data_IF_021007608337
#
_entry.id   IF_021007608337
#
_cell.length_a   1.000
_cell.length_b   1.000
_cell.length_c   1.000
_cell.angle_alpha   90.00
_cell.angle_beta   90.00
_cell.angle_gamma   90.00
#
_symmetry.space_group_name_H-M   'P 1'
#
loop_
_entity.id
_entity.type
_entity.pdbx_description
1 polymer ?
#
# COMPACT_ATOMS: atom_id res chain seq x y z
N UNK A 1 12.14 12.03 88.00
CA UNK A 1 13.17 11.58 89.02
C UNK A 1 13.38 9.80 88.12
N UNK A 2 15.22 10.09 88.30
CA UNK A 2 15.65 8.82 87.54
C UNK A 2 15.84 8.46 86.33
N UNK A 3 17.20 7.52 85.64
CA UNK A 3 18.52 8.04 85.90
C UNK A 3 18.93 7.83 84.31
N UNK A 4 19.66 8.86 83.65
CA UNK A 4 20.91 7.76 82.75
C UNK A 4 21.38 7.38 83.31
N UNK A 5 21.40 6.15 82.39
CA UNK A 5 23.54 5.87 82.09
C UNK A 5 23.79 4.99 80.69
N UNK A 6 24.76 5.38 80.83
CA UNK A 6 25.74 5.29 79.19
C UNK A 6 25.72 4.14 79.44
N UNK A 7 26.13 3.27 77.80
CA UNK A 7 26.55 1.98 77.46
C UNK A 7 27.82 2.61 76.63
N UNK A 8 28.81 2.30 77.48
CA UNK A 8 30.10 2.20 76.48
C UNK A 8 30.43 1.42 75.83
N UNK A 9 31.11 2.07 74.54
CA UNK A 9 31.94 1.31 73.46
C UNK A 9 32.93 0.34 73.76
N UNK A 10 32.42 -1.31 73.43
CA UNK A 10 33.61 -1.94 72.63
C UNK A 10 33.74 -2.11 71.42
N UNK A 11 34.59 -1.34 70.91
CA UNK A 11 34.55 -2.05 69.59
C UNK A 11 35.06 -3.63 69.28
N UNK A 12 34.41 -4.13 68.56
CA UNK A 12 34.70 -5.58 67.82
C UNK A 12 34.26 -5.61 66.34
N UNK A 13 34.77 -5.08 65.86
CA UNK A 13 34.47 -5.46 64.00
C UNK A 13 34.13 -6.94 63.44
N UNK A 14 32.87 -7.30 63.39
CA UNK A 14 32.39 -8.43 62.08
C UNK A 14 32.03 -8.35 60.92
N UNK A 15 32.79 -8.48 60.12
CA UNK A 15 32.72 -7.68 58.48
C UNK A 15 31.38 -8.36 58.22
N UNK A 16 30.54 -9.15 58.90
CA UNK A 16 29.20 -9.56 58.63
C UNK A 16 27.93 -8.79 58.84
N UNK A 17 27.72 -7.53 59.44
CA UNK A 17 26.79 -6.81 59.42
C UNK A 17 26.32 -5.89 58.19
N UNK A 18 27.14 -5.66 57.11
CA UNK A 18 27.33 -4.77 56.06
C UNK A 18 26.11 -6.02 54.90
N UNK A 19 26.51 -6.78 54.86
CA UNK A 19 25.52 -7.79 53.60
C UNK A 19 24.44 -8.21 54.01
N UNK A 20 23.91 -7.31 55.26
CA UNK A 20 22.37 -7.56 55.31
C UNK A 20 21.49 -6.38 55.38
N UNK A 21 21.73 -5.33 54.72
CA UNK A 21 20.90 -4.15 54.48
C UNK A 21 20.76 -4.11 52.79
N UNK A 22 20.85 -4.60 51.95
CA UNK A 22 20.90 -4.96 50.45
C UNK A 22 20.18 -6.06 50.23
N UNK A 23 18.81 -6.45 51.35
CA UNK A 23 17.99 -7.30 51.11
C UNK A 23 16.96 -6.93 50.92
N UNK A 24 16.36 -5.98 49.66
CA UNK A 24 15.38 -5.14 49.68
C UNK A 24 14.65 -4.32 48.30
N UNK A 25 15.63 -5.17 47.65
CA UNK A 25 15.30 -4.58 45.86
C UNK A 25 14.93 -6.16 45.52
N UNK A 26 13.59 -6.21 45.09
CA UNK A 26 12.84 -7.35 45.01
C UNK A 26 13.86 -8.41 43.63
N UNK A 27 13.78 -9.74 44.35
CA UNK A 27 14.69 -10.53 43.35
C UNK A 27 13.20 -11.12 42.21
N UNK A 28 13.33 -10.47 41.53
CA UNK A 28 12.65 -10.55 40.18
C UNK A 28 13.23 -11.59 39.41
N UNK A 29 12.24 -12.31 39.77
CA UNK A 29 13.33 -14.07 39.58
C UNK A 29 13.10 -14.21 37.84
N UNK A 30 14.40 -14.51 37.65
CA UNK A 30 14.60 -15.00 36.12
C UNK A 30 13.37 -15.40 35.20
N UNK A 31 12.32 -16.19 35.95
CA UNK A 31 11.18 -16.53 35.61
C UNK A 31 10.20 -15.19 35.47
N UNK A 32 10.46 -14.65 36.11
CA UNK A 32 9.25 -13.27 36.01
C UNK A 32 9.82 -12.31 34.84
N UNK A 33 11.26 -11.99 34.78
CA UNK A 33 12.17 -11.23 33.28
C UNK A 33 11.72 -12.81 31.90
N UNK A 34 11.86 -13.42 31.78
CA UNK A 34 11.04 -14.44 30.48
C UNK A 34 10.11 -14.01 30.51
N UNK A 35 9.48 -14.40 31.44
CA UNK A 35 6.89 -14.12 31.64
C UNK A 35 7.17 -12.62 30.59
N UNK A 36 7.65 -11.42 31.50
CA UNK A 36 7.72 -10.33 31.04
C UNK A 36 8.18 -10.34 29.57
N UNK A 37 9.19 -10.56 28.94
CA UNK A 37 9.98 -10.56 27.83
C UNK A 37 9.10 -11.01 26.79
N UNK A 38 8.68 -12.44 26.83
CA UNK A 38 7.59 -13.18 26.56
C UNK A 38 6.10 -12.48 26.15
N UNK A 39 5.53 -12.24 27.19
CA UNK A 39 4.00 -11.16 27.20
C UNK A 39 4.55 -10.02 25.82
N UNK A 40 5.51 -9.48 26.08
CA UNK A 40 5.73 -8.38 25.21
C UNK A 40 6.78 -8.56 23.87
N UNK A 41 7.06 -9.64 23.62
CA UNK A 41 7.49 -10.44 22.16
C UNK A 41 6.03 -10.69 21.74
N UNK A 42 5.10 -11.65 22.34
CA UNK A 42 3.87 -11.55 21.90
C UNK A 42 2.93 -10.30 21.41
N UNK A 43 2.78 -9.49 22.21
CA UNK A 43 2.21 -7.98 22.74
C UNK A 43 2.68 -7.18 21.06
N UNK A 44 4.45 -7.52 21.15
CA UNK A 44 4.63 -6.72 19.56
C UNK A 44 4.10 -7.54 18.39
N UNK A 45 4.24 -8.90 18.12
CA UNK A 45 4.34 -9.94 17.23
C UNK A 45 2.12 -9.52 17.18
N UNK A 46 1.74 -9.81 18.04
CA UNK A 46 0.21 -9.44 17.60
C UNK A 46 -0.05 -7.86 17.08
N UNK A 47 0.36 -6.74 18.12
CA UNK A 47 0.61 -5.60 17.51
C UNK A 47 0.92 -5.52 16.00
N UNK A 48 2.13 -5.82 15.61
CA UNK A 48 2.36 -6.22 14.07
C UNK A 48 1.25 -6.93 13.40
N UNK A 49 0.55 -7.75 13.92
CA UNK A 49 0.09 -8.91 12.54
C UNK A 49 -1.39 -7.34 12.90
N UNK A 50 -1.72 -7.36 14.13
CA UNK A 50 -3.15 -5.94 13.65
C UNK A 50 -2.53 -5.37 12.85
N UNK A 51 -1.48 -4.36 12.20
CA UNK A 51 -1.15 -3.68 12.20
C UNK A 51 -1.25 -3.89 10.03
N UNK A 52 -0.57 -5.32 9.87
CA UNK A 52 -0.51 -6.08 8.83
C UNK A 52 -1.67 -6.76 8.73
N UNK A 53 -3.06 -6.22 8.75
CA UNK A 53 -4.01 -6.88 7.80
C UNK A 53 -3.87 -6.92 6.35
N UNK A 54 -2.91 -8.22 5.92
CA UNK A 54 -2.83 -8.02 4.45
C UNK A 54 -4.26 -7.69 3.62
N UNK A 55 -4.53 -6.97 3.13
CA UNK A 55 -5.44 -6.11 1.95
C UNK A 55 -5.65 -7.16 1.03
N UNK A 56 -6.50 -7.65 1.44
CA UNK A 56 -7.69 -8.36 0.04
C UNK A 56 -8.04 -7.75 -0.81
N UNK A 57 -6.70 -7.79 -1.96
CA UNK A 57 -6.92 -7.57 -3.20
C UNK A 57 -8.34 -7.84 -4.16
N UNK A 58 -8.66 -8.63 -3.88
CA UNK A 58 -10.44 -9.42 -3.98
C UNK A 58 -11.76 -8.99 -3.65
N UNK A 59 -11.64 -7.69 -2.91
CA UNK A 59 -12.21 -7.29 -2.17
C UNK A 59 -12.05 -5.53 -2.22
N UNK A 60 -12.96 -5.21 -2.67
CA UNK A 60 -12.56 -3.66 -3.24
C UNK A 60 -12.96 -2.86 -1.66
N UNK A 61 -13.60 -2.68 -0.71
CA UNK A 61 -13.89 -1.90 0.59
C UNK A 61 -12.60 -2.01 1.30
N UNK A 62 -12.27 -3.58 1.13
CA UNK A 62 -10.75 -4.11 2.02
C UNK A 62 -9.55 -2.99 1.58
N UNK A 63 -9.70 -3.03 -0.08
CA UNK A 63 -8.44 -2.22 -0.58
C UNK A 63 -8.91 -0.17 -0.59
N UNK A 64 -10.15 0.05 -0.52
CA UNK A 64 -10.25 1.60 -0.06
C UNK A 64 -9.56 1.80 1.44
N UNK A 65 -10.23 0.54 2.74
CA UNK A 65 -10.26 0.69 3.79
C UNK A 65 -8.38 0.44 4.17
N UNK A 66 -7.57 0.14 3.56
CA UNK A 66 -6.48 -0.34 3.52
C UNK A 66 -5.56 0.99 4.09
N UNK A 67 -5.61 1.96 3.92
CA UNK A 67 -4.77 2.97 3.74
C UNK A 67 -5.75 4.61 3.93
N UNK A 68 -5.82 5.28 4.49
CA UNK A 68 -6.48 6.37 5.08
C UNK A 68 -6.30 7.79 4.06
N UNK A 69 -7.37 8.16 3.38
CA UNK A 69 -7.41 9.11 2.26
C UNK A 69 -7.74 8.78 0.87
N UNK A 70 -7.37 6.96 0.75
CA UNK A 70 -7.74 6.47 -0.36
C UNK A 70 -9.15 6.20 -0.80
N UNK A 71 -10.12 5.99 0.06
CA UNK A 71 -11.64 6.04 -0.25
C UNK A 71 -11.94 7.55 -0.93
N UNK A 72 -11.03 8.74 -0.43
CA UNK A 72 -11.38 9.94 -0.67
C UNK A 72 -10.96 10.56 -1.98
N UNK A 73 -9.73 9.96 -2.23
CA UNK A 73 -9.04 10.23 -3.73
C UNK A 73 -9.78 9.21 -4.66
N UNK A 74 -10.57 8.17 -4.71
CA UNK A 74 -11.27 7.71 -5.83
C UNK A 74 -12.25 8.54 -5.58
N UNK A 75 -13.35 8.49 -4.60
CA UNK A 75 -14.42 9.82 -4.71
C UNK A 75 -13.98 11.04 -5.50
N UNK A 76 -12.93 11.65 -5.30
CA UNK A 76 -12.33 13.11 -6.35
C UNK A 76 -12.34 12.76 -7.15
N UNK A 77 -11.37 11.37 -7.78
CA UNK A 77 -11.14 10.99 -8.67
C UNK A 77 -12.52 10.66 -9.91
N UNK A 78 -13.18 10.09 -9.05
CA UNK A 78 -14.32 10.22 -9.80
C UNK A 78 -14.83 10.94 -10.20
N UNK A 79 -15.47 12.40 -9.30
CA UNK A 79 -16.35 13.34 -9.37
C UNK A 79 -15.82 14.44 -10.25
N UNK A 80 -14.40 14.22 -10.88
CA UNK A 80 -13.48 15.34 -11.60
C UNK A 80 -13.78 14.88 -12.58
N UNK A 81 -13.31 13.56 -12.91
CA UNK A 81 -13.32 12.75 -14.43
C UNK A 81 -14.22 11.92 -15.18
N UNK A 82 -15.60 11.42 -14.09
CA UNK A 82 -16.40 11.08 -14.01
C UNK A 82 -16.12 9.47 -14.59
N UNK A 83 -15.50 8.43 -14.76
CA UNK A 83 -14.53 7.31 -14.81
C UNK A 83 -15.48 6.97 -13.38
N UNK A 84 -16.43 5.70 -13.73
CA UNK A 84 -16.45 4.26 -12.53
C UNK A 84 -15.27 4.41 -11.58
N UNK A 85 -15.79 4.25 -10.25
CA UNK A 85 -14.62 3.47 -9.40
C UNK A 85 -14.20 2.59 -9.95
N UNK A 86 -15.07 1.36 -9.57
CA UNK A 86 -14.54 0.40 -10.03
C UNK A 86 -13.64 -0.22 -11.89
N UNK A 87 -13.61 0.76 -12.44
CA UNK A 87 -13.12 0.98 -13.95
C UNK A 87 -11.49 1.43 -13.03
N UNK A 88 -11.25 2.17 -12.46
CA UNK A 88 -10.17 2.61 -11.96
C UNK A 88 -9.41 1.93 -11.20
N UNK A 89 -10.16 1.13 -10.19
CA UNK A 89 -9.78 0.17 -9.32
C UNK A 89 -9.09 -0.73 -10.07
N UNK A 90 -10.09 -1.41 -10.72
CA UNK A 90 -9.79 -2.66 -11.59
C UNK A 90 -8.30 -3.09 -12.55
N UNK A 91 -8.20 -1.69 -13.37
CA UNK A 91 -7.32 -0.80 -14.24
C UNK A 91 -6.11 -1.26 -12.72
N UNK A 92 -5.90 -0.59 -12.35
CA UNK A 92 -4.70 -0.03 -10.87
C UNK A 92 -4.51 -1.50 -10.18
N UNK A 93 -5.45 -2.67 -10.42
CA UNK A 93 -5.22 -4.16 -9.47
C UNK A 93 -4.24 -4.73 -10.59
N UNK A 94 -4.44 -4.06 -11.96
CA UNK A 94 -3.87 -4.99 -13.18
C UNK A 94 -2.62 -4.85 -12.99
N UNK A 95 -1.92 -3.46 -13.28
CA UNK A 95 -1.18 -2.64 -13.28
C UNK A 95 -0.15 -3.51 -11.84
N UNK A 96 -0.14 -2.84 -10.61
CA UNK A 96 0.37 -2.84 -9.73
C UNK A 96 0.15 -3.93 -8.69
N UNK A 97 -1.01 -4.35 -8.65
CA UNK A 97 -1.56 -4.67 -7.61
C UNK A 97 -1.65 -3.55 -6.19
N UNK A 98 -1.70 -2.57 -6.04
CA UNK A 98 -1.62 -1.51 -5.53
C UNK A 98 -0.26 -1.44 -4.65
N UNK A 99 0.75 -1.81 -5.61
CA UNK A 99 2.35 -1.43 -4.64
C UNK A 99 2.61 -0.34 -5.60
N UNK A 100 2.86 0.93 -4.26
CA UNK A 100 3.42 2.44 -4.87
C UNK A 100 4.85 1.99 -5.41
N UNK A 101 5.44 1.27 -5.51
CA UNK A 101 6.74 1.27 -5.50
C UNK A 101 7.25 0.26 -6.98
N UNK A 102 6.09 -0.39 -7.47
CA UNK A 102 5.85 -1.37 -8.81
C UNK A 102 6.92 -0.64 -9.78
N UNK A 103 7.83 -1.48 -10.86
CA UNK A 103 8.61 -1.26 -11.13
C UNK A 103 8.67 -2.78 -12.51
N UNK A 104 8.59 -2.20 -13.94
CA UNK A 104 8.87 -3.55 -14.68
C UNK A 104 10.29 -4.48 -14.33
N UNK A 105 10.19 -5.70 -14.82
CA UNK A 105 11.27 -6.09 -14.95
C UNK A 105 12.34 -5.60 -15.65
N UNK A 106 14.06 -6.35 -15.33
CA UNK A 106 14.64 -6.04 -16.34
C UNK A 106 15.06 -6.66 -17.77
N UNK A 107 15.76 -6.06 -18.34
CA UNK A 107 16.47 -6.81 -19.88
C UNK A 107 17.67 -7.29 -19.34
N UNK A 108 18.04 -8.48 -19.21
CA UNK A 108 18.94 -9.01 -18.81
C UNK A 108 20.11 -9.47 -20.50
N UNK A 109 21.67 -8.90 -20.33
CA UNK A 109 22.26 -9.64 -21.50
C UNK A 109 23.37 -10.94 -20.59
N UNK A 110 22.95 -11.53 -21.79
CA UNK A 110 23.46 -13.55 -21.84
C UNK A 110 22.66 -13.71 -20.67
N UNK A 111 21.62 -13.22 -20.42
CA UNK A 111 20.21 -13.96 -19.41
C UNK A 111 20.85 -14.07 -17.90
N UNK A 112 21.94 -13.17 -17.50
CA UNK A 112 22.45 -13.06 -16.29
C UNK A 112 22.90 -11.38 -15.65
N UNK A 113 23.36 -10.69 -16.49
CA UNK A 113 23.44 -9.48 -16.01
C UNK A 113 22.50 -8.22 -16.68
N UNK A 114 21.45 -8.08 -15.64
CA UNK A 114 20.45 -6.74 -16.08
C UNK A 114 21.05 -5.65 -15.84
N UNK A 115 21.05 -5.17 -17.30
CA UNK A 115 21.02 -3.84 -17.61
C UNK A 115 20.08 -2.58 -17.74
N UNK A 116 19.17 -2.98 -18.14
CA UNK A 116 18.18 -1.85 -18.23
C UNK A 116 16.31 -2.47 -17.72
N UNK A 117 15.58 -1.63 -17.26
CA UNK A 117 14.37 -1.84 -17.37
C UNK A 117 13.49 -1.96 -18.57
N UNK A 118 12.58 -2.97 -18.47
CA UNK A 118 11.93 -3.36 -19.78
C UNK A 118 11.30 -1.93 -20.25
N UNK A 119 10.77 -0.68 -19.09
CA UNK A 119 10.22 0.16 -20.03
C UNK A 119 10.28 1.55 -18.64
N UNK A 120 9.87 2.74 -18.65
CA UNK A 120 10.38 3.77 -17.89
C UNK A 120 8.43 3.33 -17.42
N UNK A 121 7.69 2.73 -17.14
CA UNK A 121 6.62 1.85 -16.42
C UNK A 121 6.63 2.39 -15.14
N UNK A 122 5.95 3.12 -13.80
CA UNK A 122 6.34 3.02 -12.66
C UNK A 122 5.04 3.24 -11.52
N UNK A 123 5.00 3.05 -10.12
CA UNK A 123 4.12 2.99 -9.16
C UNK A 123 2.52 2.40 -9.41
N UNK A 124 1.66 2.92 -8.62
CA UNK A 124 -0.06 2.16 -8.73
C UNK A 124 -0.28 1.92 -10.18
N UNK A 125 -0.43 3.07 -11.16
CA UNK A 125 -0.64 3.28 -12.32
C UNK A 125 0.25 2.33 -13.51
N UNK A 126 1.40 2.35 -13.25
CA UNK A 126 2.07 2.13 -14.33
C UNK A 126 2.78 3.10 -15.64
N UNK A 127 2.36 3.76 -14.85
CA UNK A 127 2.50 4.99 -16.22
C UNK A 127 3.58 5.65 -16.76
N UNK A 128 4.14 5.49 -18.01
CA UNK A 128 5.12 5.92 -18.75
C UNK A 128 5.75 7.27 -18.55
N UNK A 129 7.14 7.40 -18.45
CA UNK A 129 7.45 9.27 -18.45
C UNK A 129 6.15 10.05 -19.18
N UNK A 130 6.41 9.87 -20.28
CA UNK A 130 6.00 10.87 -21.56
C UNK A 130 4.51 11.25 -21.13
N UNK A 131 3.84 9.74 -20.78
CA UNK A 131 2.64 9.95 -20.68
C UNK A 131 2.20 10.76 -19.41
N UNK A 132 2.72 10.40 -18.41
CA UNK A 132 2.61 11.13 -16.79
C UNK A 132 3.08 12.87 -17.30
N UNK A 133 4.26 12.92 -17.89
CA UNK A 133 4.88 14.26 -18.10
C UNK A 133 3.38 14.83 -18.79
N UNK A 134 2.79 14.48 -19.47
CA UNK A 134 1.40 14.90 -20.39
C UNK A 134 0.46 15.23 -19.43
N UNK A 135 -0.08 14.25 -18.50
CA UNK A 135 -1.18 14.31 -17.32
C UNK A 135 -0.52 15.46 -16.18
N UNK A 136 0.65 15.55 -16.10
CA UNK A 136 1.68 16.62 -15.02
C UNK A 136 1.12 18.24 -15.54
N UNK A 137 1.19 18.55 -17.13
CA UNK A 137 0.78 19.92 -17.58
C UNK A 137 0.21 20.22 -18.17
N UNK A 138 -1.04 18.93 -18.25
CA UNK A 138 -2.26 19.47 -19.03
C UNK A 138 -2.81 19.88 -17.83
N UNK A 139 -3.21 19.13 -16.56
CA UNK A 139 -3.58 19.20 -14.91
C UNK A 139 -3.18 20.44 -14.49
N UNK A 140 -2.27 20.83 -14.66
CA UNK A 140 -1.77 21.56 -13.48
C UNK A 140 -1.03 20.83 -12.03
N UNK A 141 -0.93 19.81 -12.02
CA UNK A 141 -0.31 18.93 -11.09
C UNK A 141 1.20 18.97 -11.02
N UNK A 142 1.88 19.67 -11.55
CA UNK A 142 3.26 19.69 -11.32
C UNK A 142 3.98 18.69 -10.42
N UNK A 143 3.53 18.58 -9.11
CA UNK A 143 3.78 17.98 -8.52
C UNK A 143 3.20 16.56 -7.87
N UNK A 144 2.71 15.60 -8.72
CA UNK A 144 2.02 14.62 -8.83
C UNK A 144 3.10 13.37 -9.29
N UNK A 145 2.80 12.58 -8.18
CA UNK A 145 4.02 11.15 -7.77
C UNK A 145 3.05 9.91 -8.14
N UNK A 146 3.50 9.44 -9.28
CA UNK A 146 3.30 7.86 -9.69
C UNK A 146 3.39 7.51 -8.37
N UNK A 147 3.83 7.36 -7.29
CA UNK A 147 3.75 5.95 -6.02
C UNK A 147 2.86 7.13 -5.21
N UNK A 148 2.27 8.04 -5.30
CA UNK A 148 1.09 8.57 -4.63
C UNK A 148 -0.16 8.13 -4.84
N UNK A 149 -1.16 7.58 -4.33
CA UNK A 149 -2.15 7.06 -4.94
C UNK A 149 -3.43 7.84 -5.26
N UNK A 150 -3.24 8.93 -4.46
CA UNK A 150 -4.42 9.58 -4.97
C UNK A 150 -4.12 10.50 -6.60
N UNK A 151 -2.78 10.38 -6.34
CA UNK A 151 -2.45 11.21 -7.98
C UNK A 151 -2.77 10.49 -9.40
N UNK A 152 -2.45 8.66 -8.56
CA UNK A 152 -1.99 8.00 -9.37
C UNK A 152 -3.31 7.45 -9.80
N UNK A 153 -4.84 7.46 -8.69
CA UNK A 153 -5.76 7.23 -9.38
C UNK A 153 -6.59 8.52 -9.98
N UNK A 154 -6.03 9.79 -9.93
CA UNK A 154 -6.85 10.82 -10.28
C UNK A 154 -5.96 10.83 -12.13
N UNK A 155 -4.78 10.52 -11.88
CA UNK A 155 -4.17 10.06 -13.55
C UNK A 155 -5.13 8.79 -14.52
N UNK A 156 -5.41 7.87 -13.82
CA UNK A 156 -6.47 6.99 -14.22
C UNK A 156 -8.01 7.54 -14.77
N UNK A 157 -8.16 8.06 -13.74
CA UNK A 157 -9.38 9.24 -13.97
C UNK A 157 -9.10 10.18 -15.42
N UNK A 158 -8.21 10.53 -15.22
CA UNK A 158 -7.73 11.57 -16.70
C UNK A 158 -7.76 11.03 -17.97
N UNK A 159 -6.91 9.76 -18.24
CA UNK A 159 -6.59 8.94 -18.79
C UNK A 159 -7.80 7.93 -19.89
N UNK A 160 -8.73 7.84 -18.47
CA UNK A 160 -9.67 6.91 -19.52
C UNK A 160 -10.86 7.76 -19.74
N UNK A 161 -10.78 9.30 -19.15
CA UNK A 161 -12.11 10.11 -19.95
C UNK A 161 -10.88 10.63 -21.54
N UNK A 162 -9.85 11.12 -20.99
CA UNK A 162 -9.19 11.42 -22.59
C UNK A 162 -9.17 10.20 -23.82
N UNK A 163 -9.35 9.16 -23.07
CA UNK A 163 -9.63 7.63 -24.27
C UNK A 163 -10.54 7.78 -24.88
N UNK A 164 -11.61 8.05 -23.92
CA UNK A 164 -13.03 8.38 -24.29
C UNK A 164 -13.07 9.05 -25.06
N UNK A 165 -12.87 10.36 -25.05
CA UNK A 165 -13.04 11.82 -26.04
C UNK A 165 -12.22 11.33 -27.11
N UNK A 166 -11.14 10.56 -27.26
CA UNK A 166 -10.46 10.36 -28.60
C UNK A 166 -10.77 8.81 -29.32
N UNK A 167 -11.23 8.09 -28.82
CA UNK A 167 -11.64 6.69 -29.16
C UNK A 167 -13.04 6.15 -29.42
N UNK A 168 -13.50 7.07 -28.63
CA UNK A 168 -15.22 6.86 -28.59
C UNK A 168 -15.59 5.51 -27.99
N UNK A 169 -14.42 5.19 -26.96
CA UNK A 169 -14.56 4.22 -25.74
C UNK A 169 -15.31 4.29 -24.57
N UNK A 170 -16.45 3.87 -24.30
CA UNK A 170 -17.05 4.72 -22.86
C UNK A 170 -16.04 4.21 -21.92
N UNK A 171 -16.38 4.99 -20.74
CA UNK A 171 -15.25 5.09 -19.21
C UNK A 171 -15.64 4.24 -18.02
N UNK A 172 -16.89 3.44 -18.65
CA UNK A 172 -17.54 2.05 -18.48
C UNK A 172 -17.15 1.41 -19.02
N UNK A 173 -16.63 1.02 -19.87
CA UNK A 173 -15.97 0.18 -20.68
C UNK A 173 -14.78 -0.41 -20.24
N UNK A 174 -14.64 -1.13 -19.03
CA UNK A 174 -13.09 -1.87 -18.83
C UNK A 174 -12.39 -2.06 -19.59
N UNK A 175 -13.42 -2.57 -20.34
CA UNK A 175 -11.79 -4.03 -21.34
C UNK A 175 -11.91 -3.43 -22.65
N UNK A 176 -12.45 -2.27 -22.73
CA UNK A 176 -11.73 -1.62 -23.88
C UNK A 176 -11.06 -0.55 -23.38
N UNK A 177 -11.34 0.24 -22.34
CA UNK A 177 -10.05 1.18 -21.76
C UNK A 177 -9.08 0.75 -21.14
N UNK A 178 -8.72 -0.60 -20.83
CA UNK A 178 -8.12 -1.77 -20.63
C UNK A 178 -6.71 -1.92 -22.04
N UNK A 179 -7.29 -1.94 -22.99
CA UNK A 179 -6.92 -2.10 -24.21
C UNK A 179 -6.10 -0.80 -24.61
N UNK A 180 -6.58 0.08 -24.25
CA UNK A 180 -6.21 1.55 -24.83
C UNK A 180 -4.95 1.49 -24.03
N UNK A 181 -5.66 1.80 -22.76
CA UNK A 181 -4.14 1.70 -21.67
C UNK A 181 -3.32 1.58 -21.91
N UNK A 182 -3.09 -0.20 -22.63
CA UNK A 182 -1.98 -0.99 -22.46
C UNK A 182 -1.25 -0.72 -23.85
N UNK A 183 -1.89 -0.26 -25.32
CA UNK A 183 -1.61 -0.16 -26.40
C UNK A 183 -1.25 1.33 -26.63
N UNK A 184 -1.89 2.32 -26.05
CA UNK A 184 -1.92 3.22 -26.23
C UNK A 184 -3.07 4.02 -27.10
N UNK A 185 -3.62 5.69 -26.96
CA UNK A 185 -5.09 5.55 -28.06
C UNK A 185 -4.82 5.46 -29.32
N UNK A 186 -3.67 5.78 -30.00
CA UNK A 186 -3.20 5.36 -31.06
C UNK A 186 -2.81 4.28 -31.70
N UNK A 187 -2.49 3.27 -30.61
CA UNK A 187 -2.68 1.84 -31.00
C UNK A 187 -3.59 1.09 -31.07
N UNK A 188 -4.71 1.62 -29.80
CA UNK A 188 -6.37 1.12 -29.71
C UNK A 188 -6.70 1.35 -31.29
N UNK A 189 -6.77 2.89 -31.83
CA UNK A 189 -6.97 3.35 -33.19
C UNK A 189 -7.23 2.43 -34.36
N UNK A 190 -5.57 1.49 -34.30
CA UNK A 190 -4.91 0.64 -35.22
C UNK A 190 -5.49 -0.22 -35.11
N UNK A 191 -5.68 -0.55 -33.95
CA UNK A 191 -6.43 -2.29 -34.07
C UNK A 191 -5.07 -3.31 -33.47
N UNK A 192 -4.11 -2.65 -32.78
CA UNK A 192 -2.82 -3.07 -32.43
C UNK A 192 -3.17 -4.48 -31.24
N UNK A 193 -3.97 -4.19 -30.96
CA UNK A 193 -4.63 -5.31 -29.54
C UNK A 193 -4.86 -6.81 -30.31
N UNK A 194 -5.61 -6.37 -31.77
CA UNK A 194 -6.18 -7.70 -32.41
C UNK A 194 -5.59 -9.02 -32.65
N UNK A 195 -4.06 -8.95 -32.31
CA UNK A 195 -3.60 -9.57 -33.06
C UNK A 195 -2.75 -10.41 -31.39
N UNK A 196 -2.85 -9.69 -30.57
CA UNK A 196 -2.49 -9.78 -28.97
C UNK A 196 -3.48 -10.85 -27.89
N UNK A 197 -3.69 -11.70 -28.42
CA UNK A 197 -4.34 -12.61 -27.82
C UNK A 197 -4.23 -12.53 -26.25
N UNK A 198 -2.96 -12.90 -25.80
CA UNK A 198 -2.46 -12.47 -24.69
C UNK A 198 -3.50 -11.47 -24.33
N UNK A 199 -3.70 -10.00 -24.58
CA UNK A 199 -3.56 -8.67 -24.31
C UNK A 199 -5.18 -9.10 -23.85
N UNK A 200 -5.49 -9.35 -24.73
CA UNK A 200 -7.42 -9.73 -25.13
C UNK A 200 -7.92 -10.66 -23.77
N UNK A 201 -7.06 -11.76 -23.24
CA UNK A 201 -7.59 -12.13 -22.00
C UNK A 201 -7.33 -11.24 -20.47
N UNK A 202 -6.23 -10.48 -20.59
CA UNK A 202 -5.52 -9.44 -19.43
C UNK A 202 -6.71 -8.58 -19.72
N UNK A 203 -7.12 -7.68 -20.62
CA UNK A 203 -8.48 -7.03 -20.87
C UNK A 203 -10.17 -7.81 -20.12
N UNK A 204 -10.18 -9.23 -20.50
CA UNK A 204 -11.09 -9.52 -19.58
C UNK A 204 -11.03 -10.27 -18.22
N UNK A 205 -10.16 -10.19 -18.27
CA UNK A 205 -9.29 -9.83 -16.85
C UNK A 205 -9.94 -8.83 -15.77
N UNK A 206 -9.53 -7.71 -16.66
CA UNK A 206 -9.58 -6.32 -16.01
C UNK A 206 -11.22 -6.25 -16.19
N UNK A 207 -12.00 -6.36 -16.99
CA UNK A 207 -13.63 -6.65 -17.13
C UNK A 207 -14.02 -7.17 -15.84
N UNK A 208 -13.72 -8.52 -15.39
CA UNK A 208 -14.08 -9.01 -14.70
C UNK A 208 -13.99 -8.67 -12.93
N UNK A 209 -12.50 -8.33 -12.94
CA UNK A 209 -12.22 -7.89 -12.18
C UNK A 209 -13.65 -6.42 -11.43
N UNK A 210 -13.33 -5.01 -12.72
CA UNK A 210 -14.38 -4.55 -12.54
C UNK A 210 -16.08 -4.34 -11.98
N UNK A 211 -16.38 -6.11 -12.53
CA UNK A 211 -18.08 -6.05 -12.69
C UNK A 211 -17.66 -6.78 -10.40
N UNK A 212 -16.97 -7.49 -10.37
CA UNK A 212 -16.85 -7.76 -8.74
C UNK A 212 -16.65 -6.90 -8.06
N UNK A 213 -15.97 -5.28 -8.02
CA UNK A 213 -15.57 -4.37 -7.62
C UNK A 213 -16.98 -3.44 -7.73
N UNK A 214 -17.96 -3.40 -8.69
CA UNK A 214 -18.68 -2.94 -8.60
C UNK A 214 -20.05 -3.24 -7.94
N UNK A 215 -20.19 -4.41 -7.35
CA UNK A 215 -21.21 -5.08 -6.76
C UNK A 215 -20.72 -5.37 -5.00
N UNK A 216 -19.65 -5.18 -5.42
CA UNK A 216 -18.86 -5.01 -3.53
C UNK A 216 -18.99 -3.23 -3.47
N UNK A 217 -18.74 -2.82 -4.26
CA UNK A 217 -18.74 -1.13 -3.82
C UNK A 217 -20.00 -0.32 -3.53
N UNK A 218 -21.27 -1.01 -3.96
CA UNK A 218 -22.31 -0.62 -3.41
C UNK A 218 -22.57 -0.89 -2.07
N UNK A 219 -21.99 -1.89 -1.46
CA UNK A 219 -21.88 -2.08 -0.05
C UNK A 219 -21.07 -1.38 1.00
N UNK A 220 -19.72 -1.09 0.46
CA UNK A 220 -18.61 -0.23 1.00
C UNK A 220 -19.09 1.58 1.11
N UNK A 221 -20.24 1.80 0.16
CA UNK A 221 -20.29 3.36 0.36
C UNK A 221 -22.04 3.27 1.14
N UNK A 222 -22.66 2.53 1.57
CA UNK A 222 -23.07 2.56 2.49
C UNK A 222 -22.71 2.07 4.30
N UNK A 223 -21.59 2.64 4.58
CA UNK A 223 -20.79 2.72 6.11
C UNK A 223 -20.34 4.07 6.57
#
# INVERSE_FOLDING_TARGET
>A
MFFRQPCRLKFKLSPLCWLRKQRGLGEVSLLGWMSAVCLLTVLVVYAGFAFLRPMNLDDICSVLDAREGWYEAVQKSHSRWGTPIPVMMAIMHQESKFVADARPGYKWFLGVIPYARQSTAFGYAQALDGVWGDYRSRTGNDQARRDNFADAVDFVGWYTRDTERLTGVPRSDAYGQYLAYHEGRSGYRRGSYNQKLWLLGVAAKVERRMVMYSEQYTRCSAI
#
